data_IF_201613971041
#
_entry.id   IF_201613971041
#
_cell.length_a   1.000
_cell.length_b   1.000
_cell.length_c   1.000
_cell.angle_alpha   90.00
_cell.angle_beta   90.00
_cell.angle_gamma   90.00
#
_symmetry.space_group_name_H-M   'P 1'
#
loop_
_entity.id
_entity.type
_entity.pdbx_description
1 polymer ?
#
# COMPACT_ATOMS: atom_id res chain seq x y z
N UNK A 1 -6.35 -20.00 -0.43
CA UNK A 1 -5.45 -18.98 -0.87
C UNK A 1 -6.22 -18.13 -1.69
N UNK A 2 -6.30 -16.49 -1.63
CA UNK A 2 -7.05 -15.54 -2.18
C UNK A 2 -6.44 -14.95 -3.46
N UNK A 3 -7.25 -15.49 -4.53
CA UNK A 3 -6.53 -14.78 -5.41
C UNK A 3 -6.59 -12.90 -5.90
N UNK A 4 -5.25 -12.68 -6.19
CA UNK A 4 -5.00 -11.27 -6.48
C UNK A 4 -5.16 -10.34 -7.66
N UNK A 5 -5.83 -9.96 -7.53
CA UNK A 5 -5.70 -9.20 -9.08
C UNK A 5 -4.64 -8.26 -9.02
N UNK A 6 -4.04 -8.45 -9.77
CA UNK A 6 -2.93 -7.22 -10.44
C UNK A 6 -3.17 -7.15 -11.94
N UNK A 7 -2.83 -5.77 -11.76
CA UNK A 7 -3.05 -5.15 -13.25
C UNK A 7 -1.83 -3.85 -13.54
N UNK A 8 -1.29 -3.89 -14.76
CA UNK A 8 0.22 -3.29 -15.26
C UNK A 8 -0.34 -2.14 -15.97
N UNK A 9 0.37 -1.29 -15.98
CA UNK A 9 0.40 -0.08 -16.90
C UNK A 9 1.59 -0.06 -17.92
N UNK A 10 1.97 -1.47 -18.56
CA UNK A 10 3.17 -1.68 -19.50
C UNK A 10 4.69 -2.35 -18.42
N UNK A 11 4.24 -2.51 -17.31
CA UNK A 11 5.81 -3.32 -16.25
C UNK A 11 5.56 -4.67 -16.39
N UNK A 12 6.73 -5.07 -16.05
CA UNK A 12 6.93 -6.57 -16.27
C UNK A 12 6.32 -7.79 -14.98
N UNK A 13 5.61 -8.75 -15.37
CA UNK A 13 4.86 -9.18 -14.08
C UNK A 13 5.99 -9.62 -12.99
N UNK A 14 7.32 -9.90 -13.08
CA UNK A 14 8.39 -10.17 -12.13
C UNK A 14 8.51 -8.63 -11.04
N UNK A 15 8.53 -7.83 -11.53
CA UNK A 15 8.73 -6.69 -10.68
C UNK A 15 7.36 -6.40 -10.22
N UNK A 16 6.22 -6.48 -10.49
CA UNK A 16 4.34 -6.31 -10.04
C UNK A 16 4.48 -7.51 -9.00
N UNK A 17 4.92 -8.17 -8.95
CA UNK A 17 5.09 -9.71 -7.91
C UNK A 17 5.96 -9.52 -7.29
N UNK A 18 6.93 -9.51 -7.05
CA UNK A 18 8.14 -8.49 -6.25
C UNK A 18 7.47 -6.86 -5.34
N UNK A 19 6.91 -6.45 -5.76
CA UNK A 19 6.06 -5.35 -5.40
C UNK A 19 5.10 -5.55 -4.32
N UNK A 20 4.52 -6.56 -5.15
CA UNK A 20 3.46 -7.25 -3.90
C UNK A 20 3.46 -8.18 -2.37
N UNK A 21 4.72 -8.73 -2.86
CA UNK A 21 4.82 -9.33 -1.20
C UNK A 21 5.58 -8.39 -0.88
N UNK A 22 6.07 -7.23 -0.83
CA UNK A 22 6.90 -6.41 -0.23
C UNK A 22 5.92 -5.75 1.02
N UNK A 23 4.33 -4.99 -0.38
CA UNK A 23 3.42 -4.45 0.46
C UNK A 23 2.53 -4.98 1.34
N UNK A 24 2.36 -6.42 0.62
CA UNK A 24 1.65 -7.44 1.83
C UNK A 24 2.16 -7.68 3.04
N UNK A 25 3.64 -7.77 2.96
CA UNK A 25 4.56 -8.02 4.56
C UNK A 25 4.00 -6.62 5.19
N UNK A 26 3.99 -5.66 4.79
CA UNK A 26 4.47 -4.40 5.79
C UNK A 26 2.30 -4.35 6.02
N UNK A 27 1.90 -4.67 4.98
CA UNK A 27 0.25 -4.64 5.54
C UNK A 27 -0.22 -5.43 6.82
N UNK A 28 0.62 -6.74 6.49
CA UNK A 28 -0.19 -7.74 7.81
C UNK A 28 0.24 -7.41 9.05
N UNK A 29 1.07 -6.22 9.22
CA UNK A 29 1.19 -5.57 10.50
C UNK A 29 -0.16 -5.62 10.56
N UNK A 30 -1.30 -4.58 10.27
CA UNK A 30 -2.60 -4.35 10.66
C UNK A 30 -3.94 -5.27 10.22
N UNK A 31 -3.20 -6.32 9.98
CA UNK A 31 -4.07 -7.40 9.29
C UNK A 31 -4.96 -7.31 8.28
N UNK A 32 -4.40 -6.26 7.70
CA UNK A 32 -4.74 -5.60 6.21
C UNK A 32 -3.97 -6.81 5.00
N UNK A 33 -5.05 -6.59 4.00
CA UNK A 33 -5.01 -8.07 3.02
C UNK A 33 -4.88 -7.35 1.26
N UNK A 34 -4.30 -7.59 0.61
CA UNK A 34 -4.29 -6.85 -0.60
C UNK A 34 -5.58 -7.63 -1.62
N UNK A 35 -6.59 -6.81 -1.87
CA UNK A 35 -7.66 -7.66 -2.82
C UNK A 35 -6.72 -7.21 -4.46
N UNK A 36 -6.55 -6.24 -4.44
CA UNK A 36 -6.10 -5.73 -5.52
C UNK A 36 -5.12 -4.87 -6.11
N UNK A 37 -4.03 -4.82 -6.84
CA UNK A 37 -3.19 -4.44 -7.01
C UNK A 37 -2.89 -3.26 -8.44
N UNK A 38 -2.97 -1.87 -8.43
CA UNK A 38 -2.86 -2.03 -9.74
C UNK A 38 -1.40 -0.93 -9.55
N UNK A 39 -0.69 -1.14 -11.16
CA UNK A 39 -0.11 -0.24 -11.62
C UNK A 39 -0.49 0.46 -12.61
N UNK A 40 -0.14 1.92 -12.19
CA UNK A 40 -0.72 2.83 -13.16
C UNK A 40 0.75 3.49 -14.16
N UNK A 41 0.23 3.97 -14.84
CA UNK A 41 1.14 4.92 -15.58
C UNK A 41 1.99 6.42 -14.41
N UNK A 42 3.02 6.67 -14.97
CA UNK A 42 3.94 7.33 -14.28
C UNK A 42 4.55 6.68 -12.92
N UNK A 43 4.64 5.36 -12.56
CA UNK A 43 4.91 4.77 -11.30
C UNK A 43 3.98 4.04 -9.93
N UNK A 44 2.73 4.81 -10.38
CA UNK A 44 2.16 4.82 -9.67
C UNK A 44 1.48 3.60 -8.99
N UNK A 45 1.33 3.12 -7.67
CA UNK A 45 0.99 2.09 -7.32
C UNK A 45 -0.35 2.34 -6.08
N UNK A 46 -1.27 1.35 -6.86
CA UNK A 46 -2.72 1.86 -5.94
C UNK A 46 -3.63 0.40 -5.62
N UNK A 47 -3.34 0.01 -4.06
CA UNK A 47 -3.85 -1.11 -3.12
C UNK A 47 -5.19 -1.24 -2.85
N UNK A 48 -6.15 -1.85 -2.97
CA UNK A 48 -7.11 -2.21 -2.69
C UNK A 48 -7.28 -3.31 -1.55
N UNK A 49 -7.58 -2.82 -0.66
CA UNK A 49 -7.50 -4.27 0.53
C UNK A 49 -8.95 -4.79 0.24
N UNK A 50 -8.67 -6.01 1.29
CA UNK A 50 -10.36 -7.12 1.02
C UNK A 50 -11.45 -6.07 1.66
N UNK A 51 -11.01 -5.21 3.05
CA UNK A 51 -12.06 -4.26 3.77
C UNK A 51 -12.36 -2.98 2.88
N UNK A 52 -12.02 -3.14 1.66
CA UNK A 52 -12.27 -1.98 0.72
C UNK A 52 -11.35 -0.68 1.14
N UNK A 53 -10.43 -0.53 2.08
CA UNK A 53 -9.14 0.62 2.28
C UNK A 53 -8.32 0.68 0.50
N UNK A 54 -7.99 1.63 0.67
CA UNK A 54 -6.85 2.27 -0.01
C UNK A 54 -5.61 2.57 0.28
N UNK A 55 -4.39 2.14 -0.72
CA UNK A 55 -3.32 2.44 -0.21
C UNK A 55 -2.38 2.95 -1.31
N UNK A 56 -1.84 4.15 -1.43
CA UNK A 56 -1.10 4.65 -2.76
C UNK A 56 0.40 4.82 -2.27
N UNK A 57 1.18 4.59 -3.41
CA UNK A 57 2.64 4.30 -3.71
C UNK A 57 3.32 4.70 -4.66
N UNK A 58 4.41 4.90 -5.04
CA UNK A 58 4.87 5.78 -5.92
C UNK A 58 6.40 4.94 -6.22
N UNK A 59 6.56 3.64 -7.67
CA UNK A 59 7.37 2.66 -7.49
C UNK A 59 8.91 3.13 -7.39
N UNK A 60 9.14 4.17 -7.51
CA UNK A 60 10.50 4.52 -7.65
C UNK A 60 10.90 4.64 -5.83
N UNK A 61 9.95 5.07 -5.09
CA UNK A 61 10.33 5.29 -3.67
C UNK A 61 10.04 4.08 -2.79
N UNK A 62 9.04 3.40 -3.32
CA UNK A 62 9.19 1.62 -3.13
C UNK A 62 9.22 1.25 -1.48
N UNK A 63 10.69 1.46 -1.09
CA UNK A 63 11.40 0.90 -0.40
C UNK A 63 11.25 1.96 0.75
N UNK A 64 11.62 2.81 0.71
CA UNK A 64 11.01 4.35 1.51
C UNK A 64 9.96 4.17 2.00
N UNK A 65 9.17 4.06 0.99
CA UNK A 65 7.77 4.19 1.48
C UNK A 65 7.04 2.88 2.46
N UNK A 66 7.63 2.07 2.03
CA UNK A 66 7.46 0.59 3.08
C UNK A 66 7.54 1.20 4.47
N UNK A 67 9.25 1.46 4.54
CA UNK A 67 9.53 1.73 5.61
C UNK A 67 9.01 2.92 6.76
N UNK A 68 8.42 3.74 5.81
CA UNK A 68 7.46 5.14 6.85
C UNK A 68 6.28 4.31 7.17
N UNK A 69 5.50 3.42 5.84
CA UNK A 69 4.47 2.74 6.16
C UNK A 69 4.57 1.91 7.66
N UNK A 70 5.67 1.17 7.72
CA UNK A 70 5.91 0.28 8.38
C UNK A 70 6.57 1.08 9.82
N UNK A 71 7.05 2.00 9.62
CA UNK A 71 7.58 2.55 11.49
C UNK A 71 6.03 3.25 12.06
N UNK A 72 4.88 3.74 10.64
CA UNK A 72 3.27 4.23 11.32
C UNK A 72 2.51 3.13 12.18
N UNK A 73 2.82 1.79 11.43
CA UNK A 73 1.97 0.70 11.97
C UNK A 73 2.28 0.19 13.09
N UNK A 74 3.85 0.43 13.39
CA UNK A 74 4.44 0.28 15.01
C UNK A 74 4.46 1.04 15.97
N UNK A 75 3.80 2.80 15.40
CA UNK A 75 3.67 3.77 16.56
C UNK A 75 2.24 3.48 17.20
N UNK A 76 2.31 3.91 18.48
CA UNK A 76 1.13 3.98 19.22
C UNK A 76 0.14 4.76 18.54
N UNK A 77 0.38 6.02 18.19
CA UNK A 77 -0.43 6.74 17.59
C UNK A 77 -1.54 5.59 16.04
N UNK A 78 -1.01 4.80 15.85
CA UNK A 78 -1.53 4.67 14.43
C UNK A 78 -2.80 3.82 14.42
N UNK A 79 -3.29 3.21 16.23
CA UNK A 79 -4.39 2.44 16.36
C UNK A 79 -5.75 3.26 16.05
N UNK A 80 -5.19 4.73 16.69
CA UNK A 80 -6.18 6.11 16.69
C UNK A 80 -6.66 6.64 15.34
N UNK A 81 -5.12 6.85 14.78
CA UNK A 81 -5.56 7.34 13.60
C UNK A 81 -5.97 6.32 12.45
N UNK A 82 -5.68 5.55 12.27
CA UNK A 82 -5.94 4.40 11.58
C UNK A 82 -8.00 3.90 11.81
N UNK A 83 -8.83 4.49 13.07
CA UNK A 83 -9.88 4.27 13.13
C UNK A 83 -10.95 4.86 11.96
N UNK A 84 -11.76 4.24 11.01
CA UNK A 84 -12.30 4.81 10.02
C UNK A 84 -11.67 5.29 8.90
N UNK A 85 -10.45 4.75 8.62
CA UNK A 85 -9.66 5.35 7.92
C UNK A 85 -10.18 4.55 6.55
N UNK A 86 -9.58 5.86 5.47
CA UNK A 86 -10.57 4.85 3.89
C UNK A 86 -9.19 4.71 3.54
N UNK A 87 -8.33 5.87 3.32
CA UNK A 87 -7.15 5.94 2.30
C UNK A 87 -5.56 6.00 2.90
N UNK A 88 -4.28 5.52 2.68
CA UNK A 88 -3.15 6.19 2.87
C UNK A 88 -2.59 6.29 1.39
N UNK A 89 -1.79 7.46 1.62
CA UNK A 89 -1.20 7.95 0.55
C UNK A 89 -0.02 8.39 0.95
N UNK A 90 0.95 7.23 0.63
CA UNK A 90 2.44 7.32 0.84
C UNK A 90 3.39 7.95 -0.06
N UNK A 91 2.99 8.61 -1.19
CA UNK A 91 3.54 9.45 -2.77
C UNK A 91 4.01 10.57 -2.11
N UNK A 92 3.81 10.84 -1.04
CA UNK A 92 4.46 12.27 -0.41
C UNK A 92 5.93 11.69 0.11
N UNK A 93 7.32 12.65 0.42
CA UNK A 93 8.30 12.43 0.66
C UNK A 93 8.48 12.26 2.15
N UNK A 94 9.07 11.34 2.97
CA UNK A 94 8.92 11.27 4.28
C UNK A 94 7.63 11.73 5.47
N UNK A 95 6.60 11.40 4.06
CA UNK A 95 5.42 11.74 5.25
C UNK A 95 3.78 10.36 4.02
N UNK A 96 2.80 10.80 5.34
CA UNK A 96 2.24 9.87 4.75
C UNK A 96 0.59 10.60 4.80
N UNK A 97 -0.37 11.00 3.97
CA UNK A 97 -1.79 11.07 4.56
C UNK A 97 -2.79 10.12 4.56
N UNK A 98 -3.10 10.44 5.77
CA UNK A 98 -4.61 9.87 6.01
C UNK A 98 -5.93 10.06 5.50
N UNK A 99 -6.78 9.60 4.43
CA UNK A 99 -8.08 10.03 4.37
C UNK A 99 -9.03 9.19 4.99
N UNK A 100 -10.61 10.15 5.39
CA UNK A 100 -11.54 9.44 6.29
C UNK A 100 -12.54 9.31 5.47
N UNK A 101 -13.64 8.51 5.88
CA UNK A 101 -15.09 8.00 5.68
C UNK A 101 -15.72 9.66 5.20
#
# INVERSE_FOLDING_TARGET
>A
LSLVNLSTAGKEPLGLIGNYYAIQEVLLLKDLQIEEMEHKKFGQIKIQTTNKKFIKFQDFQLPDQLRTLKLFFQSKDSQNLLKNFKTIDLRHKDKLAIGYY
#
